data_IF_627261422403
#
_entry.id   IF_627261422403
#
_cell.length_a   1.000
_cell.length_b   1.000
_cell.length_c   1.000
_cell.angle_alpha   90.00
_cell.angle_beta   90.00
_cell.angle_gamma   90.00
#
_symmetry.space_group_name_H-M   'P 1'
#
loop_
_entity.id
_entity.type
_entity.pdbx_description
1 polymer ?
#
# COMPACT_ATOMS: atom_id res chain seq x y z
N UNK A 1 3.90 16.80 -2.64
CA UNK A 1 3.35 15.57 -2.42
C UNK A 1 2.00 15.91 -1.15
N UNK A 2 0.93 15.55 -1.41
CA UNK A 2 0.23 15.89 -0.38
C UNK A 2 0.42 14.95 1.17
N UNK A 3 0.21 15.43 2.29
CA UNK A 3 0.66 14.72 3.41
C UNK A 3 -0.77 13.77 3.70
N UNK A 4 -0.59 12.62 4.31
CA UNK A 4 -1.12 12.09 4.66
C UNK A 4 -2.77 12.81 5.62
N UNK A 5 -2.43 13.68 6.52
CA UNK A 5 -3.12 14.69 7.56
C UNK A 5 -4.16 15.52 6.56
N UNK A 6 -3.68 15.94 5.35
CA UNK A 6 -3.89 17.06 4.25
C UNK A 6 -5.05 16.30 3.62
N UNK A 7 -4.75 15.07 2.74
CA UNK A 7 -5.55 13.84 2.44
C UNK A 7 -6.76 13.56 2.97
N UNK A 8 -6.74 13.52 4.61
CA UNK A 8 -7.79 12.89 5.34
C UNK A 8 -8.92 14.12 5.94
N UNK A 9 -7.97 15.33 6.06
CA UNK A 9 -8.88 16.70 6.41
C UNK A 9 -9.92 17.05 4.91
N UNK A 10 -9.12 16.66 4.38
CA UNK A 10 -9.70 17.12 2.72
C UNK A 10 -10.95 16.19 2.57
N UNK A 11 -11.13 14.89 2.62
CA UNK A 11 -11.86 13.80 2.56
C UNK A 11 -13.21 13.44 3.60
N UNK A 12 -12.36 14.58 4.74
CA UNK A 12 -13.59 14.86 6.13
C UNK A 12 -14.71 15.92 5.60
N UNK A 13 -13.83 16.73 4.92
CA UNK A 13 -14.49 17.85 4.70
C UNK A 13 -15.79 17.84 3.85
N UNK A 14 -15.84 16.25 3.57
CA UNK A 14 -16.47 15.94 2.34
C UNK A 14 -17.82 14.78 2.76
N UNK A 15 -17.77 14.55 3.98
CA UNK A 15 -18.85 13.73 4.78
C UNK A 15 -19.83 14.51 4.51
N UNK A 16 -20.92 13.50 4.57
CA UNK A 16 -22.69 13.97 4.00
C UNK A 16 -22.73 14.31 2.81
N UNK A 17 -21.56 14.75 1.48
CA UNK A 17 -21.97 14.67 -0.07
C UNK A 17 -22.57 13.19 -0.30
N UNK A 18 -23.63 13.45 -1.30
CA UNK A 18 -24.40 12.19 -1.56
C UNK A 18 -23.16 11.34 -2.82
N UNK A 19 -23.82 10.24 -2.27
CA UNK A 19 -23.54 9.33 -3.60
C UNK A 19 -23.06 9.92 -4.95
N UNK A 20 -24.70 10.35 -5.67
CA UNK A 20 -25.13 10.36 -6.75
C UNK A 20 -23.82 11.70 -7.17
N UNK A 21 -23.78 12.43 -6.32
CA UNK A 21 -22.78 13.48 -6.90
C UNK A 21 -21.19 13.40 -6.80
N UNK A 22 -20.45 12.57 -5.62
CA UNK A 22 -19.42 12.11 -5.21
C UNK A 22 -19.06 10.48 -4.83
N UNK A 23 -19.20 9.31 -6.00
CA UNK A 23 -18.98 8.13 -5.42
C UNK A 23 -17.53 7.88 -4.72
N UNK A 24 -17.03 6.68 -5.17
CA UNK A 24 -16.19 6.75 -3.97
C UNK A 24 -14.69 6.83 -4.97
N UNK A 25 -14.34 6.50 -6.53
CA UNK A 25 -13.51 6.72 -7.05
C UNK A 25 -13.38 8.40 -7.10
N UNK A 26 -14.38 9.59 -7.35
CA UNK A 26 -14.72 10.69 -7.53
C UNK A 26 -14.07 10.96 -6.25
N UNK A 27 -14.58 10.47 -4.62
CA UNK A 27 -13.68 10.80 -3.75
C UNK A 27 -12.26 11.32 -3.58
N UNK A 28 -11.50 9.99 -3.80
CA UNK A 28 -10.29 9.90 -4.07
C UNK A 28 -9.71 10.72 -5.18
N UNK A 29 -10.15 11.13 -6.52
CA UNK A 29 -10.15 12.00 -7.13
C UNK A 29 -9.87 13.61 -6.51
N UNK A 30 -11.15 13.98 -5.71
CA UNK A 30 -11.41 15.13 -5.32
C UNK A 30 -10.80 15.33 -4.25
N UNK A 31 -10.25 14.56 -3.28
CA UNK A 31 -9.55 14.67 -2.24
C UNK A 31 -7.85 15.25 -2.92
N UNK A 32 -7.38 14.09 -3.67
CA UNK A 32 -6.28 14.47 -4.79
C UNK A 32 -5.86 15.97 -5.58
N UNK A 33 -7.14 15.99 -6.33
CA UNK A 33 -7.65 17.60 -6.64
C UNK A 33 -7.38 18.84 -6.00
N UNK A 34 -7.79 18.94 -4.39
CA UNK A 34 -8.19 19.47 -3.61
C UNK A 34 -7.20 20.16 -2.33
N UNK A 35 -6.45 18.71 -2.01
CA UNK A 35 -5.66 19.06 -1.06
C UNK A 35 -4.23 19.76 -1.07
N UNK A 36 -3.75 20.28 -0.40
CA UNK A 36 -2.12 20.92 -0.54
C UNK A 36 -1.95 20.04 -0.73
N UNK A 37 -0.69 19.98 -1.93
CA UNK A 37 0.49 19.65 -2.19
C UNK A 37 -0.09 18.65 -3.77
N UNK A 38 -1.88 18.68 -4.07
CA UNK A 38 -1.83 17.91 -4.61
C UNK A 38 -2.13 18.44 -6.25
N UNK A 39 -2.78 17.71 -7.26
CA UNK A 39 -2.77 18.06 -8.52
C UNK A 39 -4.01 17.93 -9.34
N UNK A 40 -4.40 19.28 -9.39
CA UNK A 40 -6.07 19.46 -9.96
C UNK A 40 -6.49 18.74 -11.46
N UNK A 41 -5.68 18.46 -11.93
CA UNK A 41 -5.94 17.31 -13.25
C UNK A 41 -5.79 16.09 -13.04
N UNK A 42 -5.65 15.45 -11.94
CA UNK A 42 -5.65 14.24 -11.75
C UNK A 42 -6.81 14.03 -11.66
N UNK A 43 -6.66 12.35 -12.44
CA UNK A 43 -8.06 11.18 -12.90
C UNK A 43 -7.37 10.47 -13.15
N UNK A 44 -8.26 8.92 -12.68
CA UNK A 44 -8.54 7.93 -13.36
C UNK A 44 -9.79 7.22 -13.63
N UNK A 45 -9.46 5.70 -14.35
CA UNK A 45 -10.66 5.35 -15.39
C UNK A 45 -11.62 4.86 -13.98
N UNK A 46 -11.15 4.68 -13.05
CA UNK A 46 -12.08 3.94 -12.15
C UNK A 46 -11.46 2.91 -10.93
N UNK A 47 -11.66 2.37 -10.13
CA UNK A 47 -11.17 1.47 -8.85
C UNK A 47 -10.22 0.74 -9.46
N UNK A 48 -10.71 -0.05 -10.46
CA UNK A 48 -10.11 -1.34 -10.96
C UNK A 48 -8.86 -0.80 -11.49
N UNK A 49 -8.82 0.46 -12.41
CA UNK A 49 -7.35 1.28 -12.88
C UNK A 49 -6.65 1.81 -11.85
N UNK A 50 -7.08 2.13 -11.04
CA UNK A 50 -6.56 2.55 -9.52
C UNK A 50 -5.38 1.35 -9.07
N UNK A 51 -6.70 0.33 -8.90
CA UNK A 51 -5.72 -0.75 -8.30
C UNK A 51 -4.49 -1.59 -8.97
N UNK A 52 -5.03 -1.48 -10.40
CA UNK A 52 -3.95 -1.71 -11.18
C UNK A 52 -2.66 -1.64 -11.78
N UNK A 53 -3.07 0.22 -11.33
CA UNK A 53 -1.66 0.95 -11.87
C UNK A 53 -0.71 1.11 -11.55
N UNK A 54 0.10 0.33 -10.85
CA UNK A 54 1.15 -0.71 -10.29
C UNK A 54 1.76 -1.27 -11.81
N UNK A 55 1.08 -1.66 -12.53
CA UNK A 55 1.36 -2.57 -13.84
C UNK A 55 2.27 -1.81 -14.98
N UNK A 56 3.10 -2.22 -15.58
CA UNK A 56 4.02 -1.66 -16.69
C UNK A 56 3.51 -1.41 -17.57
N UNK A 57 1.72 -1.63 -17.85
CA UNK A 57 1.14 -1.03 -18.98
C UNK A 57 0.16 -0.01 -18.83
N UNK A 58 0.26 0.77 -17.14
CA UNK A 58 -0.84 1.85 -17.02
C UNK A 58 0.09 3.12 -17.48
N UNK A 59 -0.16 4.38 -18.00
CA UNK A 59 0.38 5.86 -18.31
C UNK A 59 0.60 6.04 -17.31
N UNK A 60 0.26 5.99 -15.80
CA UNK A 60 -0.13 6.49 -14.62
C UNK A 60 0.21 5.57 -13.72
N UNK A 61 1.58 5.28 -12.30
CA UNK A 61 1.54 4.16 -11.92
C UNK A 61 0.94 5.13 -10.17
N UNK A 62 -0.12 5.45 -10.80
CA UNK A 62 -1.09 5.86 -8.90
C UNK A 62 -0.66 5.24 -7.78
N UNK A 63 -0.63 4.02 -8.10
CA UNK A 63 -0.01 3.01 -6.83
C UNK A 63 1.45 2.77 -6.94
N UNK A 64 2.08 3.31 -5.63
CA UNK A 64 4.02 3.05 -6.01
C UNK A 64 3.80 1.20 -4.87
N UNK A 65 2.56 1.28 -4.33
CA UNK A 65 2.46 -0.03 -3.21
C UNK A 65 1.21 -0.44 -3.48
N UNK A 66 0.95 -1.64 -3.19
CA UNK A 66 -0.10 -2.71 -2.98
C UNK A 66 -0.10 -4.28 -1.94
N UNK A 67 -1.16 -3.98 -1.49
CA UNK A 67 -1.33 -5.58 -0.74
C UNK A 67 -2.66 -6.22 -0.74
N UNK A 68 -3.03 -7.15 -0.92
CA UNK A 68 -4.50 -8.18 -0.21
C UNK A 68 -4.11 -8.29 1.28
N UNK A 69 -5.63 -7.93 1.96
CA UNK A 69 -5.31 -7.80 3.09
C UNK A 69 -4.97 -6.33 3.57
N UNK A 70 -5.63 -6.28 5.23
CA UNK A 70 -5.49 -4.47 5.95
C UNK A 70 -5.27 -4.74 6.36
N UNK A 71 -4.23 -5.60 6.93
CA UNK A 71 -2.79 -5.53 7.75
C UNK A 71 -1.81 -4.37 7.93
N UNK A 72 -1.09 -4.17 8.98
CA UNK A 72 -0.56 -2.79 8.63
C UNK A 72 -1.07 -1.88 7.84
N UNK A 73 -2.06 -1.27 7.89
CA UNK A 73 -2.68 0.27 7.20
C UNK A 73 -2.38 1.38 8.19
N UNK A 74 -2.33 2.26 7.40
CA UNK A 74 -1.33 3.46 7.87
C UNK A 74 -2.53 4.43 7.31
N UNK A 75 -2.41 5.79 8.38
CA UNK A 75 -3.04 6.71 7.89
C UNK A 75 -2.70 7.06 6.19
N UNK A 76 -3.73 8.05 5.48
CA UNK A 76 -3.54 8.10 3.93
C UNK A 76 -3.40 7.14 2.99
N UNK A 77 -2.78 6.02 3.37
CA UNK A 77 -3.30 4.80 2.40
C UNK A 77 -4.76 5.00 1.78
N UNK A 78 -4.90 3.87 0.73
CA UNK A 78 -6.03 3.67 -0.13
C UNK A 78 -6.47 2.47 1.20
N UNK A 79 -8.25 2.08 1.05
CA UNK A 79 -8.61 1.00 1.31
C UNK A 79 -9.17 0.73 -0.07
N UNK A 80 -9.36 -0.74 -0.52
CA UNK A 80 -10.34 -1.57 -1.50
C UNK A 80 -10.69 -2.61 -1.39
N UNK A 81 -12.00 -2.98 -1.65
CA UNK A 81 -13.05 -3.65 -1.70
C UNK A 81 -12.61 -4.53 -3.30
N UNK A 82 -13.14 -6.47 -2.93
CA UNK A 82 -12.96 -6.88 -4.17
C UNK A 82 -11.76 -7.31 -4.82
N UNK A 83 -10.66 -7.13 -4.06
CA UNK A 83 -9.07 -7.45 -3.99
C UNK A 83 -9.71 -9.12 -4.05
N UNK A 84 -8.43 -9.59 -5.35
CA UNK A 84 -8.43 -11.20 -5.64
C UNK A 84 -9.85 -11.63 -6.04
N UNK A 85 -11.36 -11.13 -6.68
CA UNK A 85 -12.36 -11.81 -7.00
C UNK A 85 -12.25 -11.23 -8.49
N UNK A 86 -11.37 -10.30 -9.28
CA UNK A 86 -11.14 -9.89 -10.47
C UNK A 86 -11.59 -8.83 -10.96
N UNK A 87 -12.89 -8.19 -9.41
CA UNK A 87 -13.39 -6.67 -9.62
C UNK A 87 -12.91 -6.37 -8.55
N UNK A 88 -12.38 -4.85 -7.96
CA UNK A 88 -11.95 -4.12 -7.10
C UNK A 88 -13.26 -2.88 -7.35
N UNK A 89 -14.13 -3.32 -6.61
CA UNK A 89 -15.04 -2.60 -6.60
C UNK A 89 -15.31 -1.17 -5.78
N UNK A 90 -14.61 -1.34 -4.82
CA UNK A 90 -14.76 0.17 -3.91
C UNK A 90 -13.50 0.14 -3.42
N UNK A 91 -13.38 1.64 -3.02
CA UNK A 91 -12.08 2.24 -2.22
C UNK A 91 -12.71 3.41 -1.22
N UNK A 92 -11.60 3.58 -0.35
CA UNK A 92 -11.27 4.92 0.89
C UNK A 92 -10.51 5.12 1.08
N UNK A 93 -9.92 6.14 1.56
CA UNK A 93 -8.73 6.81 2.29
C UNK A 93 -8.88 6.51 3.97
N UNK A 94 -7.72 5.77 4.47
CA UNK A 94 -7.14 5.52 5.53
C UNK A 94 -7.36 6.29 6.51
N UNK A 95 -7.95 6.05 7.92
CA UNK A 95 -7.63 7.70 8.66
C UNK A 95 -6.41 7.10 9.83
N UNK A 96 -6.31 8.60 10.64
CA UNK A 96 -5.53 8.06 11.57
C UNK A 96 -6.24 7.04 12.86
N UNK A 97 -7.20 7.01 12.84
CA UNK A 97 -8.44 6.49 13.67
C UNK A 97 -8.07 5.17 13.47
N UNK A 98 -7.62 4.62 12.64
CA UNK A 98 -8.11 3.05 11.91
C UNK A 98 -9.32 2.78 11.25
N UNK A 99 -9.90 4.04 10.96
CA UNK A 99 -11.11 3.99 9.81
C UNK A 99 -10.57 4.31 8.63
N UNK A 100 -11.91 4.22 7.71
CA UNK A 100 -12.28 4.74 6.20
C UNK A 100 -13.17 5.46 5.85
N UNK A 101 -12.67 7.12 5.31
CA UNK A 101 -13.54 7.85 4.59
C UNK A 101 -14.38 7.37 3.18
N UNK A 102 -15.01 6.61 3.38
CA UNK A 102 -15.22 6.64 1.48
C UNK A 102 -16.93 7.00 0.93
N UNK A 103 -16.86 6.98 -0.02
CA UNK A 103 -18.69 7.17 -0.55
C UNK A 103 -19.41 5.85 -0.60
N UNK A 104 -20.26 5.54 -0.01
CA UNK A 104 -21.10 4.52 0.00
C UNK A 104 -22.41 4.73 -0.19
N UNK A 105 -22.75 3.55 -1.17
CA UNK A 105 -24.45 3.88 -1.89
C UNK A 105 -24.96 3.17 -0.89
N UNK A 106 -24.91 2.24 -0.43
CA UNK A 106 -25.57 2.12 0.69
C UNK A 106 -25.83 2.92 1.89
N UNK A 107 -25.39 3.92 2.57
CA UNK A 107 -25.21 4.67 3.06
C UNK A 107 -25.37 6.19 2.46
N UNK A 108 -26.01 6.23 1.28
CA UNK A 108 -26.08 7.42 0.50
C UNK A 108 -25.17 8.65 0.12
N UNK A 109 -24.30 8.43 0.33
CA UNK A 109 -22.73 9.27 0.62
C UNK A 109 -21.65 8.88 1.02
N UNK A 110 -20.98 9.93 1.21
CA UNK A 110 -19.61 10.32 1.88
C UNK A 110 -19.93 9.91 3.58
N UNK A 111 -19.04 8.79 3.92
CA UNK A 111 -18.96 8.29 5.40
C UNK A 111 -17.87 7.51 5.85
N UNK A 112 -17.48 8.03 6.68
CA UNK A 112 -16.29 7.50 7.91
C UNK A 112 -16.61 5.89 8.57
N UNK A 113 -16.14 4.97 8.58
CA UNK A 113 -16.51 3.53 9.02
C UNK A 113 -14.95 2.75 9.56
N UNK A 114 -15.21 2.08 10.30
CA UNK A 114 -14.02 1.07 10.43
C UNK A 114 -13.56 0.60 9.25
N UNK A 115 -12.19 0.36 9.77
CA UNK A 115 -11.55 -0.64 8.70
C UNK A 115 -11.78 -1.71 9.09
N UNK A 116 -12.39 -2.75 8.43
CA UNK A 116 -12.33 -4.28 9.30
C UNK A 116 -13.08 -5.18 7.61
N UNK A 117 -12.07 -6.32 7.72
CA UNK A 117 -12.65 -7.27 7.34
C UNK A 117 -14.37 -7.46 6.89
N UNK A 118 -15.29 -7.25 8.30
CA UNK A 118 -16.07 -7.87 8.40
C UNK A 118 -16.85 -6.96 7.25
N UNK A 119 -16.34 -5.17 7.39
CA UNK A 119 -17.01 -4.29 6.65
C UNK A 119 -16.33 -4.19 5.31
N UNK A 120 -16.03 -5.73 4.58
CA UNK A 120 -15.82 -5.99 3.28
C UNK A 120 -14.34 -5.66 2.86
N UNK A 121 -13.80 -5.11 3.58
CA UNK A 121 -12.40 -4.57 3.44
C UNK A 121 -11.16 -5.31 3.02
N UNK A 122 -10.45 -5.56 2.37
CA UNK A 122 -9.71 -6.62 2.28
C UNK A 122 -8.33 -5.98 0.86
N UNK A 123 -7.99 -5.06 1.26
CA UNK A 123 -6.81 -4.51 0.34
C UNK A 123 -6.34 -3.35 0.80
N UNK A 124 -5.60 -3.16 0.54
CA UNK A 124 -4.42 -1.63 0.72
C UNK A 124 -3.78 -1.13 -0.36
N UNK A 125 -3.29 -0.02 -0.60
CA UNK A 125 -2.40 0.81 -1.32
C UNK A 125 -1.78 2.30 -1.04
N UNK A 126 -0.79 2.59 -1.52
CA UNK A 126 -0.43 3.93 -1.17
C UNK A 126 -0.16 4.24 -2.30
N UNK A 127 -0.88 5.89 -2.60
CA UNK A 127 -0.78 6.63 -3.42
C UNK A 127 0.21 7.36 -3.96
N UNK A 128 0.70 7.33 -5.01
CA UNK A 128 1.95 7.96 -5.17
C UNK A 128 2.17 9.72 -4.88
N UNK A 129 0.83 10.20 -4.88
CA UNK A 129 0.84 11.28 -4.53
C UNK A 129 0.26 12.10 -2.88
N UNK A 130 0.00 10.82 -2.02
CA UNK A 130 0.19 10.96 -0.66
C UNK A 130 0.80 10.17 -0.09
N UNK A 131 1.54 10.73 1.14
CA UNK A 131 2.76 10.77 1.76
C UNK A 131 2.14 10.03 3.22
N UNK A 132 2.40 8.43 2.96
CA UNK A 132 2.31 7.28 4.13
C UNK A 132 3.04 7.81 4.73
N UNK A 133 3.05 7.68 6.08
CA UNK A 133 4.02 7.76 6.87
C UNK A 133 4.59 6.40 7.19
N UNK A 134 6.16 6.22 6.63
CA UNK A 134 6.78 5.05 6.58
C UNK A 134 6.73 4.56 5.43
N UNK A 135 5.97 5.33 3.78
CA UNK A 135 5.92 4.73 2.55
C UNK A 135 7.41 5.51 2.40
N UNK A 136 7.77 6.75 2.21
CA UNK A 136 8.64 7.34 1.83
C UNK A 136 10.36 6.49 2.02
N UNK A 137 10.67 7.23 0.48
CA UNK A 137 12.28 6.92 0.37
C UNK A 137 13.14 8.09 1.11
N UNK A 138 14.09 7.10 2.47
CA UNK A 138 14.63 8.50 3.18
C UNK A 138 15.29 8.21 2.70
N UNK A 139 16.21 9.40 1.71
CA UNK A 139 17.03 10.32 1.56
C UNK A 139 16.86 11.63 2.59
N UNK A 140 17.82 11.15 3.68
CA UNK A 140 18.30 12.18 4.44
C UNK A 140 17.65 12.08 6.23
N UNK A 141 17.89 11.63 6.95
CA UNK A 141 18.30 12.52 8.11
C UNK A 141 16.72 11.96 9.46
N UNK A 142 17.54 11.13 10.79
CA UNK A 142 16.87 11.41 12.18
C UNK A 142 15.79 11.02 12.59
N UNK A 143 16.66 9.75 13.66
CA UNK A 143 16.34 8.97 14.41
C UNK A 143 15.07 8.12 14.80
N UNK A 144 15.32 7.34 14.93
CA UNK A 144 14.98 5.95 16.43
C UNK A 144 13.66 5.99 17.00
N UNK A 145 12.90 4.84 16.94
CA UNK A 145 12.15 3.92 17.96
C UNK A 145 12.46 2.77 17.34
N UNK A 146 13.13 1.79 18.11
CA UNK A 146 12.63 0.33 18.41
C UNK A 146 13.16 -0.62 17.32
N UNK A 147 13.98 -1.12 17.68
CA UNK A 147 15.40 -2.28 17.37
C UNK A 147 14.25 -3.43 17.00
N UNK A 148 14.40 -3.63 15.78
CA UNK A 148 14.74 -4.77 15.10
C UNK A 148 16.26 -4.52 14.92
N UNK A 149 17.35 -5.65 14.81
CA UNK A 149 18.70 -5.48 14.38
C UNK A 149 18.94 -6.25 12.80
N UNK A 150 17.71 -6.08 11.63
CA UNK A 150 17.68 -6.82 10.84
C UNK A 150 17.60 -5.47 9.69
N UNK A 151 19.37 -5.43 8.91
CA UNK A 151 19.34 -4.38 8.10
C UNK A 151 18.59 -5.20 6.72
N UNK A 152 18.83 -4.09 6.04
CA UNK A 152 18.31 -4.17 4.30
C UNK A 152 19.00 -5.32 3.52
N UNK A 153 18.57 -6.15 3.26
CA UNK A 153 19.12 -6.87 1.77
C UNK A 153 19.02 -6.98 0.52
N UNK A 154 19.55 -7.36 -0.88
CA UNK A 154 19.70 -7.17 -1.83
C UNK A 154 19.84 -8.59 -2.34
N UNK A 155 18.75 -9.49 -3.44
CA UNK A 155 18.66 -10.69 -4.08
C UNK A 155 20.25 -10.35 -4.61
N UNK A 156 21.21 -11.27 -4.69
CA UNK A 156 22.03 -11.84 -5.63
C UNK A 156 22.36 -13.04 -5.76
N UNK A 157 21.41 -14.00 -6.58
CA UNK A 157 21.03 -14.93 -6.46
C UNK A 157 21.11 -15.12 -8.60
N UNK A 158 21.45 -14.20 -9.11
CA UNK A 158 21.95 -14.04 -10.62
C UNK A 158 20.81 -15.07 -11.83
N UNK A 159 19.62 -15.49 -11.00
CA UNK A 159 18.52 -15.68 -11.79
C UNK A 159 17.12 -15.39 -11.09
N UNK A 160 16.90 -14.82 -9.57
CA UNK A 160 16.00 -14.46 -8.70
C UNK A 160 15.79 -15.79 -7.82
N UNK A 161 15.15 -15.22 -6.63
CA UNK A 161 15.73 -16.00 -5.42
C UNK A 161 13.88 -16.60 -4.95
N UNK A 162 14.01 -17.95 -4.52
CA UNK A 162 12.74 -18.43 -4.46
C UNK A 162 12.16 -17.95 -2.79
N UNK A 163 10.91 -17.61 -2.98
CA UNK A 163 10.68 -17.34 -1.55
C UNK A 163 9.04 -18.75 -1.28
N UNK A 164 9.08 -18.68 0.21
CA UNK A 164 8.91 -20.13 0.48
C UNK A 164 7.69 -19.56 1.69
N UNK A 165 6.43 -20.51 1.97
CA UNK A 165 5.83 -20.29 3.47
C UNK A 165 6.80 -20.56 4.38
N UNK A 166 7.84 -21.48 4.65
CA UNK A 166 8.92 -21.88 5.79
C UNK A 166 10.22 -22.09 5.34
N UNK A 167 11.24 -22.10 6.01
CA UNK A 167 12.56 -22.30 5.89
C UNK A 167 12.21 -23.68 5.21
N UNK A 168 13.06 -24.26 4.41
CA UNK A 168 12.82 -25.16 3.09
C UNK A 168 11.49 -25.92 2.86
N UNK A 169 10.11 -24.63 3.49
CA UNK A 169 8.91 -25.39 2.62
C UNK A 169 8.50 -24.91 1.45
N UNK A 170 6.98 -25.21 0.92
CA UNK A 170 6.93 -25.12 -0.40
C UNK A 170 7.10 -23.49 -1.11
N UNK A 171 7.64 -23.88 -2.07
CA UNK A 171 7.05 -22.47 -2.91
C UNK A 171 6.21 -21.39 -2.75
N UNK A 172 6.29 -20.16 -2.64
CA UNK A 172 5.08 -19.62 -2.81
C UNK A 172 5.49 -18.98 -4.43
N UNK A 173 6.61 -18.23 -4.43
CA UNK A 173 7.12 -17.22 -5.77
C UNK A 173 8.43 -17.10 -6.02
N UNK A 174 8.73 -16.37 -7.06
CA UNK A 174 10.02 -15.82 -7.37
C UNK A 174 10.44 -14.66 -7.25
N UNK A 175 11.77 -14.31 -6.39
CA UNK A 175 11.74 -12.48 -6.32
C UNK A 175 13.18 -12.41 -7.26
N UNK A 176 12.85 -11.18 -8.04
CA UNK A 176 13.47 -11.42 -8.51
C UNK A 176 15.46 -10.38 -7.79
N UNK A 177 16.03 -11.01 -9.29
CA UNK A 177 17.58 -10.73 -8.37
C UNK A 177 17.96 -9.15 -8.55
N UNK A 178 18.35 -8.56 -7.93
CA UNK A 178 18.55 -7.12 -7.61
C UNK A 178 17.41 -6.38 -6.37
N UNK A 179 16.45 -7.50 -6.34
CA UNK A 179 15.46 -6.80 -5.46
C UNK A 179 15.78 -6.49 -3.85
N UNK A 180 15.53 -5.23 -3.50
CA UNK A 180 16.03 -4.97 -2.08
C UNK A 180 14.68 -5.12 -0.94
N UNK A 181 14.75 -5.23 -0.23
CA UNK A 181 13.54 -5.61 1.16
C UNK A 181 14.68 -5.98 2.44
N UNK A 182 13.51 -5.40 3.41
CA UNK A 182 13.64 -5.75 5.07
C UNK A 182 13.44 -6.46 5.57
N UNK A 183 14.23 -7.14 5.79
CA UNK A 183 14.50 -8.00 6.91
C UNK A 183 13.35 -8.52 8.33
N UNK A 184 12.70 -9.30 8.37
CA UNK A 184 11.72 -8.95 9.61
C UNK A 184 12.16 -10.00 10.56
N UNK A 185 12.83 -11.05 10.51
CA UNK A 185 13.35 -12.33 11.22
C UNK A 185 14.60 -12.90 10.43
N UNK A 186 15.58 -13.47 11.55
CA UNK A 186 16.64 -14.54 10.65
C UNK A 186 16.45 -15.86 11.69
N UNK A 187 16.30 -16.68 10.64
CA UNK A 187 16.40 -17.91 11.58
C UNK A 187 16.99 -18.86 10.30
N UNK A 188 18.35 -19.77 11.18
CA UNK A 188 19.07 -20.45 10.48
C UNK A 188 19.58 -20.20 9.29
N UNK A 189 19.84 -19.32 8.84
CA UNK A 189 20.50 -18.64 7.84
C UNK A 189 19.84 -18.76 6.54
N UNK A 190 17.64 -18.44 7.17
CA UNK A 190 16.62 -18.04 6.14
C UNK A 190 16.34 -17.06 6.58
N UNK A 191 15.80 -15.97 5.96
CA UNK A 191 15.61 -14.69 6.01
C UNK A 191 14.05 -14.49 6.09
N UNK A 192 13.03 -13.69 6.96
CA UNK A 192 11.44 -13.41 6.67
C UNK A 192 11.39 -12.15 6.18
N UNK A 193 10.40 -11.89 4.87
CA UNK A 193 10.63 -10.74 4.89
C UNK A 193 9.08 -10.71 3.99
N UNK A 194 9.06 -9.48 3.35
CA UNK A 194 7.44 -9.39 2.37
C UNK A 194 7.91 -8.95 1.05
N UNK A 195 7.11 -9.64 0.25
CA UNK A 195 7.64 -9.34 -1.20
C UNK A 195 5.93 -9.38 -1.62
N UNK A 196 5.65 -8.56 -2.71
CA UNK A 196 4.34 -8.07 -3.52
C UNK A 196 3.38 -8.63 -2.53
N UNK A 197 3.06 -8.02 -1.10
CA UNK A 197 2.20 -8.51 -0.10
C UNK A 197 2.28 -9.72 0.42
N UNK A 198 2.73 -10.91 0.47
CA UNK A 198 3.30 -11.82 0.54
C UNK A 198 4.28 -11.56 1.85
N UNK A 199 4.42 -12.17 3.22
CA UNK A 199 4.78 -12.49 4.18
C UNK A 199 5.84 -14.19 3.41
N UNK A 200 6.89 -14.54 3.74
CA UNK A 200 7.48 -15.88 3.62
C UNK A 200 8.64 -15.70 3.78
N UNK A 201 9.60 -17.15 3.40
CA UNK A 201 11.16 -16.83 3.85
C UNK A 201 12.11 -17.24 2.46
N UNK A 202 12.91 -16.88 2.72
CA UNK A 202 14.00 -16.74 1.67
C UNK A 202 15.71 -17.28 2.15
N UNK A 203 16.06 -17.54 1.24
CA UNK A 203 17.47 -18.19 1.81
C UNK A 203 18.19 -16.62 1.49
N UNK A 204 19.06 -16.55 2.99
CA UNK A 204 20.04 -15.39 3.19
C UNK A 204 21.02 -15.70 2.74
N UNK A 205 21.34 -17.38 2.29
CA UNK A 205 22.88 -17.56 1.54
C UNK A 205 22.77 -16.74 -0.49
N UNK A 206 21.79 -16.55 -0.63
CA UNK A 206 21.69 -15.22 -2.18
C UNK A 206 21.11 -13.92 -1.91
N UNK A 207 21.46 -13.48 -0.57
CA UNK A 207 20.89 -12.12 -0.17
C UNK A 207 22.81 -11.08 0.29
N UNK A 208 22.70 -10.36 -0.27
CA UNK A 208 23.91 -9.23 -0.06
C UNK A 208 23.46 -8.50 1.18
N UNK A 209 24.39 -7.66 1.81
CA UNK A 209 23.69 -6.79 2.47
C UNK A 209 23.41 -5.33 1.68
N UNK A 210 22.65 -4.87 2.41
CA UNK A 210 22.25 -3.46 1.12
C UNK A 210 23.04 -2.36 1.92
N UNK A 211 24.38 -2.28 1.16
CA UNK A 211 25.15 -0.52 2.12
C UNK A 211 26.56 -0.90 2.30
N UNK A 212 27.62 -1.76 1.90
CA UNK A 212 29.02 -1.31 2.07
C UNK A 212 29.08 -1.18 0.36
N UNK A 213 29.49 -0.06 0.13
CA UNK A 213 29.88 0.46 -1.40
C UNK A 213 30.64 1.38 -1.01
#
# INVERSE_FOLDING_TARGET
MIQAEEAIRAARGLIGTSYETLDCINLIKKVIRTAPGGDKRYTTAGTNALWDSDSKRGKYRDLTWKQAGISGAKPGMLAFMGVGTGDVSHTGLVTEQGTVIHSSKSRGGVVETALTEKNGWNGLGAHRMIEVEGSGDKSAGGERAGSAEYGCVIVCAGGGLRMRVKPNGRYMQMIPDGTRFAVLEEKDGWLRTVYRGHTGWISGRYCCKAGED
#
